data_IF_633676830608
#
_entry.id   IF_633676830608
#
_cell.length_a   1.000
_cell.length_b   1.000
_cell.length_c   1.000
_cell.angle_alpha   90.00
_cell.angle_beta   90.00
_cell.angle_gamma   90.00
#
_symmetry.space_group_name_H-M   'P 1'
#
loop_
_entity.id
_entity.type
_entity.pdbx_description
1 polymer ?
#
# COMPACT_ATOMS: atom_id res chain seq x y z
N UNK A 1 -2.64 -6.62 29.63
CA UNK A 1 -3.81 -7.34 28.15
C UNK A 1 -3.64 -6.59 26.96
N UNK A 2 -3.78 -7.29 26.00
CA UNK A 2 -3.95 -5.81 24.90
C UNK A 2 -5.72 -5.33 25.09
N UNK A 3 -5.94 -4.02 24.34
CA UNK A 3 -6.94 -3.85 24.55
C UNK A 3 -8.05 -4.04 23.22
N UNK A 4 -9.21 -4.24 23.49
CA UNK A 4 -10.32 -5.02 22.15
C UNK A 4 -10.00 -3.52 21.09
N UNK A 5 -9.52 -3.76 19.64
CA UNK A 5 -10.11 -2.41 18.92
C UNK A 5 -10.57 -3.12 18.05
N UNK A 6 -11.46 -1.99 17.70
CA UNK A 6 -12.65 -2.20 17.14
C UNK A 6 -12.32 -1.67 15.41
N UNK A 7 -12.05 -2.79 14.93
CA UNK A 7 -11.09 -2.66 13.45
C UNK A 7 -11.95 -2.27 12.65
N UNK A 8 -13.75 -1.93 12.95
CA UNK A 8 -14.39 -0.87 11.72
C UNK A 8 -13.82 -0.08 11.34
N UNK A 9 -13.56 0.82 12.55
CA UNK A 9 -12.76 2.17 12.20
C UNK A 9 -11.27 2.13 12.28
N UNK A 10 -10.75 0.91 12.05
CA UNK A 10 -9.05 0.80 11.90
C UNK A 10 -8.66 0.11 10.46
N UNK A 11 -9.86 -0.38 9.78
CA UNK A 11 -9.48 -1.43 8.47
C UNK A 11 -10.44 -1.18 7.45
N UNK A 12 -10.15 -1.36 6.47
CA UNK A 12 -11.69 -1.50 5.44
C UNK A 12 -11.83 -2.29 4.54
N UNK A 13 -12.62 -2.98 4.75
CA UNK A 13 -12.77 -4.39 3.79
C UNK A 13 -13.58 -4.27 2.18
N UNK A 14 -14.08 -2.42 2.26
CA UNK A 14 -14.59 -2.47 1.16
C UNK A 14 -13.30 -1.71 0.20
N UNK A 15 -12.03 -1.10 1.27
CA UNK A 15 -10.82 -1.11 -0.03
C UNK A 15 -10.59 -2.49 -0.07
N UNK A 16 -10.41 -3.54 0.44
CA UNK A 16 -9.40 -4.59 0.13
C UNK A 16 -10.37 -5.02 -0.88
N UNK A 17 -11.87 -5.02 -0.98
CA UNK A 17 -12.78 -5.84 -2.06
C UNK A 17 -12.53 -5.16 -3.25
N UNK A 18 -12.39 -4.04 -3.28
CA UNK A 18 -12.17 -3.07 -4.59
C UNK A 18 -10.85 -3.03 -5.36
N UNK A 19 -9.76 -3.32 -4.51
CA UNK A 19 -8.52 -3.49 -4.80
C UNK A 19 -8.12 -5.06 -5.11
N UNK A 20 -9.33 -5.75 -4.95
CA UNK A 20 -8.50 -7.14 -4.92
C UNK A 20 -9.65 -7.44 -6.27
N UNK A 21 -11.05 -6.76 -7.02
CA UNK A 21 -11.68 -6.68 -8.22
C UNK A 21 -10.61 -5.82 -9.35
N UNK A 22 -9.62 -5.02 -8.95
CA UNK A 22 -8.89 -3.99 -9.96
C UNK A 22 -8.14 -5.30 -9.90
N UNK A 23 -7.34 -6.10 -9.30
CA UNK A 23 -6.32 -7.02 -9.49
C UNK A 23 -6.54 -8.23 -10.82
N UNK A 24 -8.08 -8.31 -10.38
CA UNK A 24 -8.71 -9.80 -11.35
C UNK A 24 -8.76 -8.45 -12.67
N UNK A 25 -9.22 -7.74 -12.26
CA UNK A 25 -9.52 -7.35 -14.26
C UNK A 25 -8.13 -7.01 -14.75
N UNK A 26 -6.72 -6.47 -14.20
CA UNK A 26 -5.45 -6.38 -14.63
C UNK A 26 -5.11 -7.90 -14.94
N UNK A 27 -5.62 -9.03 -14.27
CA UNK A 27 -5.42 -10.18 -15.02
C UNK A 27 -5.61 -10.72 -16.30
N UNK A 28 -7.09 -9.97 -16.34
CA UNK A 28 -7.88 -10.29 -17.50
C UNK A 28 -7.02 -9.38 -18.67
N UNK A 29 -6.83 -8.37 -18.64
CA UNK A 29 -6.34 -7.32 -19.28
C UNK A 29 -4.93 -7.82 -20.13
N UNK A 30 -4.12 -8.07 -19.14
CA UNK A 30 -2.58 -7.76 -19.13
C UNK A 30 -1.57 -9.33 -18.73
N UNK A 31 -2.67 -10.08 -18.27
CA UNK A 31 -2.26 -11.56 -17.83
C UNK A 31 -1.60 -11.43 -16.58
N UNK A 32 -0.33 -12.74 -16.05
CA UNK A 32 -0.05 -13.20 -14.92
C UNK A 32 0.46 -11.69 -14.18
N UNK A 33 0.62 -11.31 -13.25
CA UNK A 33 1.08 -10.23 -12.48
C UNK A 33 2.63 -10.60 -12.55
N UNK A 34 2.91 -12.25 -12.27
CA UNK A 34 4.45 -12.87 -12.26
C UNK A 34 5.30 -12.07 -13.44
N UNK A 35 4.27 -12.72 -14.62
CA UNK A 35 4.93 -12.05 -16.06
C UNK A 35 5.69 -10.61 -16.42
N UNK A 36 4.22 -9.60 -15.89
CA UNK A 36 4.53 -8.32 -16.17
C UNK A 36 5.75 -7.99 -15.12
N UNK A 37 5.41 -8.19 -13.65
CA UNK A 37 6.28 -7.59 -12.83
C UNK A 37 7.37 -8.27 -12.38
N UNK A 38 7.15 -9.80 -12.13
CA UNK A 38 8.04 -10.70 -11.70
C UNK A 38 9.51 -10.45 -12.65
N UNK A 39 9.11 -10.54 -13.82
CA UNK A 39 10.20 -10.29 -15.27
C UNK A 39 11.02 -9.13 -15.57
N UNK A 40 10.14 -8.35 -14.90
CA UNK A 40 10.37 -6.54 -14.78
C UNK A 40 10.49 -5.70 -16.34
N UNK A 41 8.81 -6.62 -16.77
CA UNK A 41 8.46 -5.83 -17.82
C UNK A 41 7.62 -4.38 -17.65
N UNK A 42 6.89 -4.51 -16.42
CA UNK A 42 6.43 -3.54 -15.67
C UNK A 42 7.14 -2.95 -14.90
N UNK A 43 6.98 -1.54 -14.20
CA UNK A 43 7.93 -1.08 -13.01
C UNK A 43 6.48 -0.85 -12.12
N UNK A 44 6.54 -1.50 -11.29
CA UNK A 44 5.29 -1.51 -10.23
C UNK A 44 5.85 0.32 -9.36
N UNK A 45 7.20 0.30 -8.92
CA UNK A 45 7.12 1.82 -8.12
C UNK A 45 7.16 2.79 -8.88
N UNK A 46 7.04 2.64 -10.26
CA UNK A 46 6.93 3.80 -11.54
C UNK A 46 5.31 3.91 -11.74
N UNK A 47 5.20 2.94 -11.88
CA UNK A 47 3.33 2.81 -11.97
C UNK A 47 2.79 3.71 -10.75
N UNK A 48 3.16 3.02 -9.19
CA UNK A 48 2.72 3.55 -8.39
C UNK A 48 2.84 4.91 -8.06
N UNK A 49 4.34 5.89 -8.41
CA UNK A 49 4.71 7.24 -8.57
C UNK A 49 3.31 7.70 -9.00
N UNK A 50 3.20 7.35 -10.59
CA UNK A 50 2.34 8.47 -11.20
C UNK A 50 1.02 7.94 -11.21
N UNK A 51 0.16 7.06 -10.17
CA UNK A 51 -0.86 6.91 -9.80
C UNK A 51 -0.84 7.86 -8.30
N UNK A 52 -0.27 8.06 -7.40
CA UNK A 52 0.10 9.37 -6.22
C UNK A 52 -0.01 10.30 -7.08
N UNK A 53 0.65 10.84 -8.22
CA UNK A 53 0.34 11.99 -8.87
C UNK A 53 -1.05 12.00 -9.11
N UNK A 54 -1.70 11.21 -10.00
CA UNK A 54 -2.76 11.75 -10.06
C UNK A 54 -3.42 11.50 -9.03
N UNK A 55 -3.33 10.73 -7.94
CA UNK A 55 -4.38 11.12 -7.40
C UNK A 55 -4.67 12.66 -6.59
N UNK A 56 -3.45 13.04 -6.44
CA UNK A 56 -2.93 14.72 -5.96
C UNK A 56 -3.58 15.04 -7.17
N UNK A 57 -3.58 15.44 -8.30
CA UNK A 57 -4.40 16.30 -9.08
C UNK A 57 -5.97 16.43 -9.12
N UNK A 58 -6.34 14.61 -8.61
CA UNK A 58 -8.03 14.36 -8.90
C UNK A 58 -8.70 14.15 -7.91
N UNK A 59 -7.89 13.57 -7.07
CA UNK A 59 -8.98 13.22 -5.75
C UNK A 59 -9.55 12.08 -5.98
N UNK A 60 -9.59 11.34 -7.22
CA UNK A 60 -10.13 10.11 -7.34
C UNK A 60 -9.63 8.98 -6.40
N UNK A 61 -9.92 8.47 -5.12
CA UNK A 61 -9.63 7.51 -4.59
C UNK A 61 -9.57 6.50 -5.38
N UNK A 62 -9.83 5.60 -6.37
CA UNK A 62 -9.89 4.74 -7.37
C UNK A 62 -8.34 4.75 -7.78
N UNK A 63 -7.40 5.63 -7.68
CA UNK A 63 -6.12 5.71 -7.73
C UNK A 63 -5.31 4.92 -6.26
N UNK A 64 -6.23 5.07 -5.11
CA UNK A 64 -5.32 4.29 -3.76
C UNK A 64 -5.32 3.17 -4.09
N UNK A 65 -6.60 2.61 -4.46
CA UNK A 65 -6.35 1.37 -4.51
C UNK A 65 -5.29 0.33 -5.70
N UNK A 66 -5.15 1.11 -6.92
CA UNK A 66 -3.79 1.09 -8.00
C UNK A 66 -2.69 1.42 -7.16
N UNK A 67 -2.61 2.43 -5.85
CA UNK A 67 -1.14 2.33 -5.46
C UNK A 67 -0.96 1.01 -4.44
N UNK A 68 -2.23 0.85 -4.01
CA UNK A 68 -2.14 -0.66 -2.81
C UNK A 68 -1.51 -1.70 -3.36
N UNK A 69 -2.43 -2.05 -4.52
CA UNK A 69 -1.71 -3.21 -5.83
C UNK A 69 -0.62 -3.18 -6.04
N UNK A 70 0.11 -1.96 -6.83
CA UNK A 70 1.37 -1.63 -7.20
C UNK A 70 2.68 -1.91 -6.25
N UNK A 71 2.38 -1.62 -4.67
CA UNK A 71 2.77 -2.08 -3.67
C UNK A 71 3.23 -3.20 -3.22
N UNK A 72 1.67 -3.85 -3.54
CA UNK A 72 1.58 -5.16 -3.27
C UNK A 72 2.76 -6.41 -4.12
N UNK A 73 2.92 -5.52 -5.15
CA UNK A 73 2.78 -6.50 -6.68
C UNK A 73 4.98 -6.35 -6.35
N UNK A 74 5.09 -5.53 -5.60
CA UNK A 74 6.51 -4.86 -5.50
C UNK A 74 7.08 -5.77 -4.51
N UNK A 75 6.57 -5.94 -3.50
CA UNK A 75 6.12 -6.25 -2.43
C UNK A 75 6.44 -8.21 -2.62
N UNK A 76 5.78 -8.42 -3.84
CA UNK A 76 5.75 -9.98 -4.41
C UNK A 76 6.77 -10.77 -5.39
N UNK A 77 7.41 -9.49 -5.78
CA UNK A 77 8.06 -9.76 -7.14
C UNK A 77 8.96 -8.64 -7.01
N UNK A 78 9.81 -8.38 -6.01
CA UNK A 78 10.54 -7.25 -5.52
C UNK A 78 11.89 -7.33 -6.85
N UNK A 79 11.49 -5.89 -7.59
CA UNK A 79 12.94 -5.18 -8.60
C UNK A 79 13.83 -4.45 -7.92
N UNK A 80 13.93 -4.14 -6.54
CA UNK A 80 15.27 -3.28 -5.85
C UNK A 80 16.15 -4.22 -6.00
N UNK A 81 17.58 -3.96 -5.96
CA UNK A 81 18.64 -4.23 -5.71
C UNK A 81 18.83 -5.11 -4.24
N UNK A 82 18.47 -4.34 -3.39
CA UNK A 82 18.63 -4.51 -2.02
C UNK A 82 17.42 -4.66 -1.28
N UNK A 83 16.50 -5.56 -2.10
CA UNK A 83 14.97 -5.57 -1.30
C UNK A 83 15.18 -6.85 -0.29
N UNK A 84 14.59 -6.68 1.05
CA UNK A 84 14.50 -6.67 1.83
C UNK A 84 13.20 -6.40 2.93
N UNK A 85 13.18 -7.41 3.95
CA UNK A 85 11.86 -6.51 5.11
C UNK A 85 12.51 -6.71 6.53
N UNK A 86 12.09 -5.62 7.18
CA UNK A 86 12.76 -5.08 8.61
C UNK A 86 11.80 -4.16 8.85
N UNK A 87 11.33 -4.49 10.29
CA UNK A 87 10.11 -4.09 10.72
C UNK A 87 11.11 -2.55 11.11
N UNK A 88 10.25 -1.45 10.85
CA UNK A 88 10.78 -0.05 10.84
C UNK A 88 10.48 0.99 12.31
N UNK A 89 10.43 1.69 12.88
CA UNK A 89 10.11 2.42 13.77
C UNK A 89 8.84 3.31 13.27
N UNK A 90 7.60 3.19 14.00
CA UNK A 90 6.40 4.33 13.34
C UNK A 90 6.75 5.77 13.20
N UNK A 91 8.30 5.92 13.57
CA UNK A 91 8.93 7.25 13.69
C UNK A 91 8.92 8.17 12.24
N UNK A 92 8.52 7.93 11.50
CA UNK A 92 8.91 8.32 10.08
C UNK A 92 8.19 8.84 9.31
N UNK A 93 6.38 8.69 9.84
CA UNK A 93 5.40 9.82 9.34
C UNK A 93 5.42 11.51 9.44
N UNK A 94 4.80 12.07 8.50
CA UNK A 94 5.04 13.37 8.39
C UNK A 94 3.96 13.66 9.53
N UNK A 95 4.13 14.42 10.68
CA UNK A 95 3.16 15.02 11.86
C UNK A 95 3.07 13.77 12.75
N UNK A 96 3.74 12.39 12.76
CA UNK A 96 3.99 12.29 13.70
C UNK A 96 4.90 11.57 14.42
N UNK A 97 4.90 12.44 15.85
CA UNK A 97 6.09 12.17 16.69
C UNK A 97 6.92 10.66 17.08
N UNK A 98 7.69 10.01 16.19
CA UNK A 98 8.05 8.59 16.08
C UNK A 98 8.44 8.23 17.66
N UNK A 99 6.80 7.39 18.19
CA UNK A 99 6.69 7.08 19.21
C UNK A 99 6.42 5.46 19.47
N UNK A 100 5.69 4.55 20.49
CA UNK A 100 5.26 3.89 20.69
C UNK A 100 4.00 3.68 21.04
N UNK A 101 2.95 3.10 20.75
CA UNK A 101 1.32 3.43 20.40
C UNK A 101 1.30 4.06 21.76
N UNK A 102 1.62 3.43 23.20
CA UNK A 102 1.49 3.79 24.36
C UNK A 102 1.62 5.70 24.33
N UNK A 103 2.82 6.10 23.87
CA UNK A 103 3.25 7.50 23.56
C UNK A 103 2.40 8.39 23.18
N UNK A 104 2.48 7.48 21.59
CA UNK A 104 1.72 8.43 20.86
C UNK A 104 -0.09 8.75 21.51
N UNK A 105 -0.74 7.67 22.11
CA UNK A 105 -2.24 8.09 22.96
C UNK A 105 -1.89 9.30 23.88
N UNK A 106 -0.79 9.39 24.37
CA UNK A 106 -0.53 10.69 25.28
C UNK A 106 -0.49 11.89 24.57
N UNK A 107 0.22 11.87 23.75
CA UNK A 107 0.69 13.11 22.59
C UNK A 107 -1.25 13.37 22.35
N UNK A 108 -2.21 12.24 21.88
CA UNK A 108 -3.35 12.53 21.34
C UNK A 108 -4.72 13.10 21.94
N UNK A 109 -4.26 13.65 23.51
CA UNK A 109 -4.98 13.78 24.22
C UNK A 109 -4.97 15.34 24.14
#
# INVERSE_FOLDING_TARGET
MLREINMKDEYSDDFDKKRKQAVEMSYYKYGPARANYGRGLVSAIDSLKLRLKKYEETGNREYLCDIANFAMFEYMFPQHPNSHYRQTDSCESPGVVGCPVLEAEEYGK
#
